data_IF_682555700850
#
_entry.id   IF_682555700850
#
_cell.length_a   1.000
_cell.length_b   1.000
_cell.length_c   1.000
_cell.angle_alpha   90.00
_cell.angle_beta   90.00
_cell.angle_gamma   90.00
#
_symmetry.space_group_name_H-M   'P 1'
#
loop_
_entity.id
_entity.type
_entity.pdbx_description
1 polymer ?
#
# COMPACT_ATOMS: atom_id res chain seq x y z
N UNK A 1 3.09 2.61 -0.85
CA UNK A 1 2.45 2.81 -2.36
C UNK A 1 0.90 3.08 -1.94
N UNK A 2 0.26 2.07 -0.82
CA UNK A 2 -1.02 2.80 -0.47
C UNK A 2 -1.29 3.93 -0.41
N UNK A 3 -1.07 4.47 0.55
CA UNK A 3 -0.71 5.71 1.46
C UNK A 3 -0.58 7.07 0.01
N UNK A 4 0.58 6.88 -0.69
CA UNK A 4 0.82 7.95 -1.85
C UNK A 4 -0.44 7.59 -2.97
N UNK A 5 -0.90 6.54 -3.11
CA UNK A 5 -2.12 6.63 -3.71
C UNK A 5 -2.86 7.39 -3.32
N UNK A 6 -3.35 6.85 -2.53
CA UNK A 6 -4.81 7.97 -1.43
C UNK A 6 -4.71 9.30 -1.36
N UNK A 7 -3.42 9.65 -1.39
CA UNK A 7 -2.80 11.27 -0.77
C UNK A 7 -3.32 11.84 -2.24
N UNK A 8 -2.48 11.27 -3.37
CA UNK A 8 -3.51 12.15 -4.77
C UNK A 8 -4.40 11.59 -5.08
N UNK A 9 -5.38 10.88 -4.73
CA UNK A 9 -6.29 10.62 -5.35
C UNK A 9 -7.48 11.60 -4.48
N UNK A 10 -6.94 11.91 -2.93
CA UNK A 10 -7.71 13.04 -2.39
C UNK A 10 -7.16 14.63 -2.88
N UNK A 11 -5.82 15.02 -3.39
CA UNK A 11 -5.88 16.00 -4.13
C UNK A 11 -6.33 15.96 -5.58
N UNK A 12 -6.65 15.19 -6.11
CA UNK A 12 -7.61 15.19 -7.26
C UNK A 12 -9.19 15.20 -7.04
N UNK A 13 -9.62 14.76 -5.86
CA UNK A 13 -10.93 14.89 -5.66
C UNK A 13 -11.10 15.99 -5.15
N UNK A 14 -10.18 16.55 -4.69
CA UNK A 14 -10.29 17.96 -3.55
C UNK A 14 -10.56 18.75 -5.11
N UNK A 15 -9.55 19.01 -6.10
CA UNK A 15 -10.02 19.71 -7.04
C UNK A 15 -11.17 19.25 -8.53
N UNK A 16 -11.77 18.57 -7.95
CA UNK A 16 -12.95 18.37 -8.43
C UNK A 16 -14.42 18.66 -7.84
N UNK A 17 -13.81 18.91 -6.65
CA UNK A 17 -15.03 19.04 -5.53
C UNK A 17 -15.44 20.91 -5.47
N UNK A 18 -13.90 21.50 -5.55
CA UNK A 18 -13.91 22.85 -5.89
C UNK A 18 -15.04 23.48 -6.95
N UNK A 19 -15.29 22.62 -8.28
CA UNK A 19 -15.49 22.80 -9.39
C UNK A 19 -16.90 22.72 -9.12
N UNK A 20 -17.62 22.08 -8.57
CA UNK A 20 -18.79 21.51 -7.95
C UNK A 20 -19.55 22.78 -7.38
N UNK A 21 -20.73 23.92 -7.41
CA UNK A 21 -21.01 24.20 -6.99
C UNK A 21 -21.96 23.83 -5.66
N UNK A 22 -22.09 24.65 -4.23
CA UNK A 22 -22.96 24.31 -3.04
C UNK A 22 -24.17 23.96 -3.57
N UNK A 23 -24.87 24.71 -4.41
CA UNK A 23 -26.20 24.17 -4.68
C UNK A 23 -26.47 22.88 -5.07
N UNK A 24 -25.59 22.10 -5.53
CA UNK A 24 -25.85 20.83 -5.53
C UNK A 24 -25.86 19.79 -4.83
N UNK A 25 -26.15 20.41 -3.52
CA UNK A 25 -26.42 19.84 -2.23
C UNK A 25 -28.20 19.91 -2.05
N UNK A 26 -28.81 20.94 -3.03
CA UNK A 26 -30.30 20.93 -3.01
C UNK A 26 -30.84 20.25 -4.53
N UNK A 27 -29.68 19.47 -5.21
CA UNK A 27 -30.22 19.36 -6.78
C UNK A 27 -31.78 18.16 -5.85
N UNK A 28 -31.79 17.62 -5.00
CA UNK A 28 -33.37 16.49 -5.12
C UNK A 28 -34.28 17.35 -4.27
N UNK A 29 -34.09 18.80 -4.33
CA UNK A 29 -35.13 20.09 -3.48
C UNK A 29 -35.13 19.59 -2.35
N UNK A 30 -34.37 19.12 -1.35
CA UNK A 30 -34.64 18.61 0.30
C UNK A 30 -34.54 20.13 0.86
N UNK A 31 -34.88 21.59 -0.02
CA UNK A 31 -35.52 22.36 1.01
C UNK A 31 -33.96 23.25 1.73
N UNK A 32 -33.03 22.68 1.68
CA UNK A 32 -31.58 23.30 2.49
C UNK A 32 -31.46 24.57 1.93
N UNK A 33 -30.89 25.65 3.16
CA UNK A 33 -30.55 27.30 3.09
C UNK A 33 -29.44 27.52 2.26
N UNK A 34 -29.15 26.94 1.15
CA UNK A 34 -28.40 27.17 0.36
C UNK A 34 -27.74 28.60 0.25
N UNK A 35 -28.52 29.50 0.33
CA UNK A 35 -28.73 30.96 0.56
C UNK A 35 -27.36 31.43 1.77
N UNK A 36 -27.93 31.18 2.78
CA UNK A 36 -27.52 31.24 4.16
C UNK A 36 -25.76 30.90 3.78
N UNK A 37 -25.80 29.53 3.34
CA UNK A 37 -24.43 28.76 3.46
C UNK A 37 -23.29 29.79 2.80
N UNK A 38 -24.30 30.05 1.45
CA UNK A 38 -23.30 31.07 0.64
C UNK A 38 -22.35 32.38 1.18
N UNK A 39 -23.84 32.50 1.86
CA UNK A 39 -23.64 34.07 3.10
C UNK A 39 -22.35 34.09 4.07
N UNK A 40 -22.28 33.24 4.65
CA UNK A 40 -21.39 32.58 5.13
C UNK A 40 -20.39 32.09 5.14
N UNK A 41 -20.27 32.05 3.29
CA UNK A 41 -18.79 31.72 3.14
C UNK A 41 -18.95 30.74 2.25
N UNK A 42 -19.50 29.51 2.23
CA UNK A 42 -19.18 28.39 1.45
C UNK A 42 -19.73 28.75 0.09
N UNK A 43 -18.98 28.19 -1.01
CA UNK A 43 -19.41 28.25 -2.27
C UNK A 43 -19.59 27.22 -2.98
N UNK A 44 -18.78 25.95 -2.70
CA UNK A 44 -18.05 24.76 -3.58
C UNK A 44 -18.47 23.60 -2.35
N UNK A 45 -18.63 22.47 -2.79
CA UNK A 45 -18.48 21.32 -2.09
C UNK A 45 -17.66 21.10 -1.38
N UNK A 46 -16.44 21.61 -2.07
CA UNK A 46 -15.32 21.41 -1.16
C UNK A 46 -15.21 22.25 0.26
N UNK A 47 -15.35 23.07 0.05
CA UNK A 47 -16.08 24.07 1.62
C UNK A 47 -16.64 23.20 2.38
N UNK A 48 -17.48 22.60 2.44
CA UNK A 48 -18.38 21.90 3.24
C UNK A 48 -17.88 20.39 3.32
N UNK A 49 -16.89 19.88 2.53
CA UNK A 49 -16.82 18.57 2.61
C UNK A 49 -15.16 19.08 3.97
N UNK A 50 -14.80 20.17 3.81
CA UNK A 50 -13.72 20.44 4.86
C UNK A 50 -14.10 20.74 6.36
N UNK A 51 -15.13 20.73 6.09
CA UNK A 51 -15.64 21.22 7.63
C UNK A 51 -16.29 20.76 8.52
N UNK A 52 -16.40 20.40 9.92
CA UNK A 52 -17.15 19.91 10.52
C UNK A 52 -18.72 20.11 10.79
N UNK A 53 -19.90 19.07 11.24
CA UNK A 53 -21.26 19.44 11.26
C UNK A 53 -21.27 20.16 12.30
N UNK A 54 -20.92 20.82 13.21
CA UNK A 54 -21.34 21.91 13.88
C UNK A 54 -20.57 23.27 13.27
N UNK A 55 -19.37 23.09 12.52
CA UNK A 55 -19.14 24.41 11.75
C UNK A 55 -20.41 24.42 10.70
N UNK A 56 -21.42 23.81 10.25
CA UNK A 56 -22.22 23.91 9.29
C UNK A 56 -23.76 24.28 10.17
N UNK A 57 -23.61 23.61 11.60
CA UNK A 57 -25.05 24.29 12.53
C UNK A 57 -24.75 25.45 12.69
N UNK A 58 -23.44 26.10 12.98
CA UNK A 58 -23.15 27.25 13.11
C UNK A 58 -24.14 28.71 12.44
N UNK A 59 -24.02 28.17 11.33
CA UNK A 59 -24.87 28.97 9.96
C UNK A 59 -26.11 29.75 10.63
N UNK A 60 -26.60 30.51 10.85
CA UNK A 60 -27.79 31.19 11.14
C UNK A 60 -28.92 30.68 9.91
N UNK A 61 -29.61 29.71 11.02
CA UNK A 61 -30.82 29.35 9.91
C UNK A 61 -30.89 27.55 9.58
N UNK A 62 -29.94 27.20 9.96
CA UNK A 62 -29.82 25.52 9.86
C UNK A 62 -29.58 25.20 11.31
N UNK A 63 -30.10 24.22 11.50
CA UNK A 63 -30.42 23.32 12.42
C UNK A 63 -29.38 22.09 12.34
N UNK A 64 -29.25 21.74 13.71
CA UNK A 64 -27.79 20.17 13.80
C UNK A 64 -28.62 19.29 12.86
N UNK A 65 -29.71 18.53 12.81
CA UNK A 65 -30.16 17.82 11.88
C UNK A 65 -30.28 18.33 10.38
N UNK A 66 -30.13 19.48 10.30
CA UNK A 66 -30.12 19.95 8.84
C UNK A 66 -28.20 19.70 8.37
N UNK A 67 -27.73 20.33 9.07
CA UNK A 67 -26.18 19.67 9.15
C UNK A 67 -26.00 18.71 8.87
N UNK A 68 -26.21 17.64 9.72
CA UNK A 68 -26.10 16.58 9.35
C UNK A 68 -26.37 15.92 7.85
N UNK A 69 -27.70 16.25 7.86
CA UNK A 69 -28.23 16.00 6.26
C UNK A 69 -27.27 16.33 4.98
N UNK A 70 -26.74 17.83 5.40
CA UNK A 70 -25.90 18.48 4.48
C UNK A 70 -24.61 17.62 4.13
N UNK A 71 -23.97 17.13 5.29
CA UNK A 71 -22.70 16.73 6.01
C UNK A 71 -23.15 14.86 4.68
N UNK A 72 -23.82 14.32 4.83
CA UNK A 72 -24.25 13.08 4.82
C UNK A 72 -24.37 13.33 2.67
N UNK A 73 -25.07 14.21 2.17
CA UNK A 73 -25.24 14.05 0.99
C UNK A 73 -23.89 14.73 0.49
N UNK A 74 -23.07 15.58 0.72
CA UNK A 74 -21.69 16.21 0.39
C UNK A 74 -20.64 15.11 0.64
N UNK A 75 -20.71 13.88 1.52
CA UNK A 75 -20.21 12.54 1.79
C UNK A 75 -20.39 11.64 0.54
N UNK A 76 -21.72 11.35 0.41
CA UNK A 76 -21.82 10.96 -0.88
C UNK A 76 -21.82 11.56 -2.45
N UNK A 77 -21.55 12.58 -2.50
CA UNK A 77 -20.57 13.60 -3.57
C UNK A 77 -19.54 13.41 -3.56
N UNK A 78 -18.39 13.12 -2.58
CA UNK A 78 -17.33 12.82 -2.57
C UNK A 78 -16.96 11.26 -2.81
N UNK A 79 -18.21 10.81 -1.72
CA UNK A 79 -17.68 9.02 -2.47
C UNK A 79 -17.60 9.11 -4.01
N UNK A 80 -18.76 9.40 -4.80
CA UNK A 80 -18.98 9.27 -6.12
C UNK A 80 -17.75 9.82 -7.16
N UNK A 81 -17.43 11.21 -6.26
CA UNK A 81 -15.96 11.52 -6.88
C UNK A 81 -14.73 11.03 -6.76
N UNK A 82 -14.65 10.17 -5.53
CA UNK A 82 -13.50 9.39 -5.49
C UNK A 82 -13.45 8.12 -6.80
N UNK A 83 -14.36 7.56 -6.42
CA UNK A 83 -14.69 6.30 -7.33
C UNK A 83 -14.67 6.93 -9.03
N UNK A 84 -15.07 7.97 -9.43
CA UNK A 84 -14.99 8.65 -10.90
C UNK A 84 -13.45 8.73 -11.37
N UNK A 85 -12.26 8.92 -10.26
CA UNK A 85 -11.13 9.39 -10.36
C UNK A 85 -10.49 8.50 -10.84
N UNK A 86 -10.03 8.18 -11.90
CA UNK A 86 -8.67 7.20 -12.82
C UNK A 86 -7.46 8.04 -12.33
N UNK A 87 -6.29 7.75 -11.44
CA UNK A 87 -4.91 8.17 -11.31
C UNK A 87 -4.33 7.97 -12.94
N UNK A 88 -3.91 9.23 -13.26
CA UNK A 88 -2.99 9.12 -14.57
C UNK A 88 -1.87 9.95 -14.07
N UNK A 89 -0.76 8.94 -14.30
CA UNK A 89 0.98 9.51 -13.61
C UNK A 89 1.21 10.20 -15.35
N UNK A 90 1.51 11.30 -15.10
CA UNK A 90 1.42 11.97 -16.26
C UNK A 90 3.14 12.98 -16.03
N UNK A 91 4.21 13.22 -16.83
CA UNK A 91 5.50 13.86 -16.67
C UNK A 91 5.01 15.41 -16.69
N UNK A 92 3.85 15.96 -16.96
CA UNK A 92 3.37 17.28 -16.86
C UNK A 92 3.20 17.47 -15.26
N UNK A 93 2.43 16.06 -14.78
CA UNK A 93 2.31 16.52 -13.50
C UNK A 93 3.09 16.06 -12.36
N UNK A 94 3.84 17.70 -11.97
CA UNK A 94 5.15 17.69 -10.93
C UNK A 94 4.62 18.05 -9.55
N UNK A 95 3.39 17.71 -9.32
CA UNK A 95 2.86 17.51 -7.50
C UNK A 95 3.02 16.62 -7.06
N UNK A 96 3.48 17.05 -5.49
CA UNK A 96 4.37 16.45 -4.70
C UNK A 96 3.70 14.83 -4.29
N UNK A 97 2.47 14.76 -4.46
CA UNK A 97 1.87 13.87 -3.88
C UNK A 97 2.05 12.61 -5.15
N UNK A 98 2.21 13.26 -6.73
CA UNK A 98 2.21 12.56 -7.81
C UNK A 98 3.95 12.08 -7.91
N UNK A 99 4.87 12.34 -7.09
CA UNK A 99 6.50 12.56 -6.87
C UNK A 99 6.08 11.75 -6.35
N UNK A 100 5.57 11.69 -4.89
CA UNK A 100 5.63 10.44 -3.75
C UNK A 100 5.19 8.96 -3.95
N UNK A 101 4.49 9.40 -4.97
CA UNK A 101 3.54 7.96 -5.50
C UNK A 101 4.84 7.15 -6.63
N UNK A 102 5.30 8.17 -7.41
CA UNK A 102 6.23 7.47 -8.56
C UNK A 102 7.61 6.86 -7.37
N UNK A 103 8.17 7.63 -6.29
CA UNK A 103 9.18 6.78 -5.43
C UNK A 103 8.60 5.50 -5.07
N UNK A 104 7.30 5.88 -4.14
CA UNK A 104 6.78 4.62 -3.62
C UNK A 104 7.08 3.45 -4.26
N UNK A 105 6.79 3.40 -5.61
CA UNK A 105 6.19 2.71 -7.02
C UNK A 105 7.59 2.17 -7.29
N UNK A 106 8.65 3.03 -7.25
CA UNK A 106 9.97 2.54 -7.27
C UNK A 106 10.78 1.98 -6.63
N UNK A 107 10.70 1.54 -5.26
CA UNK A 107 11.06 1.40 -4.09
C UNK A 107 10.25 0.24 -4.00
N UNK A 108 9.44 -0.14 -4.39
CA UNK A 108 8.41 -1.22 -4.35
C UNK A 108 9.07 -2.22 -5.30
N UNK A 109 8.80 -1.69 -6.63
CA UNK A 109 9.65 -2.24 -7.68
C UNK A 109 11.04 -3.04 -7.42
N UNK A 110 11.96 -1.71 -6.41
CA UNK A 110 13.59 -3.35 -6.02
C UNK A 110 13.16 -3.74 -4.94
N UNK A 111 11.95 -3.76 -4.16
CA UNK A 111 11.81 -4.62 -3.04
C UNK A 111 11.31 -5.64 -3.21
N UNK A 112 10.40 -6.03 -4.69
CA UNK A 112 10.53 -7.13 -5.31
C UNK A 112 11.04 -8.06 -5.98
N UNK A 113 11.99 -7.27 -6.88
CA UNK A 113 12.94 -7.87 -7.15
C UNK A 113 14.08 -8.71 -6.61
N UNK A 114 14.75 -8.09 -5.10
CA UNK A 114 15.31 -8.41 -4.21
C UNK A 114 15.01 -9.40 -3.41
N UNK A 115 13.29 -9.48 -3.43
CA UNK A 115 12.57 -10.67 -2.45
C UNK A 115 12.75 -11.68 -3.46
N UNK A 116 12.63 -11.64 -5.25
CA UNK A 116 12.68 -12.70 -5.97
C UNK A 116 14.03 -13.16 -5.98
N UNK A 117 14.83 -12.37 -5.69
CA UNK A 117 16.38 -13.18 -5.94
C UNK A 117 16.76 -13.93 -4.64
N UNK A 118 15.87 -13.33 -3.50
CA UNK A 118 16.07 -13.67 -2.32
C UNK A 118 15.52 -15.41 -1.87
N UNK A 119 14.46 -15.40 -2.78
CA UNK A 119 13.29 -16.25 -3.13
C UNK A 119 14.51 -17.57 -3.46
N UNK A 120 15.29 -17.64 -4.75
CA UNK A 120 16.04 -17.85 -5.26
C UNK A 120 17.35 -18.77 -4.81
N UNK A 121 18.02 -17.69 -4.08
CA UNK A 121 18.86 -18.09 -3.15
C UNK A 121 18.70 -19.21 -2.11
N UNK A 122 17.45 -18.62 -1.33
CA UNK A 122 17.02 -19.99 -0.16
C UNK A 122 16.12 -21.15 -0.90
N UNK A 123 15.76 -21.08 -1.97
CA UNK A 123 15.37 -22.44 -2.71
C UNK A 123 16.30 -23.33 -3.02
N UNK A 124 17.55 -22.37 -3.81
CA UNK A 124 18.81 -23.51 -4.06
C UNK A 124 19.42 -24.05 -2.69
N UNK A 125 19.44 -22.70 -2.20
CA UNK A 125 20.48 -23.88 -0.64
C UNK A 125 19.42 -24.82 -0.01
N UNK A 126 17.74 -24.51 0.23
CA UNK A 126 17.08 -25.23 0.55
C UNK A 126 17.36 -26.78 0.19
N UNK A 127 17.15 -27.10 -1.02
CA UNK A 127 17.95 -28.25 -2.08
C UNK A 127 18.80 -29.04 -1.27
N UNK A 128 20.39 -27.92 -0.90
CA UNK A 128 21.13 -28.61 -0.64
C UNK A 128 21.37 -28.94 0.77
N UNK A 129 20.73 -28.49 1.90
CA UNK A 129 20.08 -29.07 2.91
C UNK A 129 19.38 -30.33 3.07
N UNK A 130 18.33 -30.28 2.09
CA UNK A 130 17.75 -31.86 1.52
C UNK A 130 18.55 -32.89 1.73
N UNK A 131 19.87 -32.66 0.26
CA UNK A 131 20.23 -33.68 -0.10
C UNK A 131 21.63 -33.86 1.31
N UNK A 132 22.09 -32.44 1.66
CA UNK A 132 22.82 -33.02 3.12
C UNK A 132 21.77 -33.97 4.62
N UNK A 133 21.10 -33.32 4.78
CA UNK A 133 20.03 -33.92 5.33
C UNK A 133 19.69 -35.80 5.43
N UNK A 134 19.50 -35.87 3.82
CA UNK A 134 19.06 -37.53 2.86
C UNK A 134 20.59 -38.10 3.59
N UNK A 135 21.69 -37.50 3.08
CA UNK A 135 22.96 -37.73 3.32
C UNK A 135 23.40 -38.48 4.74
N UNK A 136 23.05 -37.00 5.54
CA UNK A 136 23.29 -37.62 7.21
C UNK A 136 22.35 -38.97 7.81
N UNK A 137 21.10 -38.86 7.68
CA UNK A 137 20.43 -39.99 7.99
C UNK A 137 20.71 -40.71 7.18
N UNK A 138 21.26 -41.50 6.05
CA UNK A 138 22.34 -42.29 5.63
C UNK A 138 23.01 -42.92 6.16
N UNK A 139 24.00 -41.80 6.80
CA UNK A 139 25.10 -41.83 7.31
C UNK A 139 24.84 -42.80 9.01
N UNK A 140 23.56 -41.94 9.51
CA UNK A 140 23.41 -42.27 10.99
C UNK A 140 22.46 -43.65 11.17
N UNK A 141 21.82 -43.95 9.89
CA UNK A 141 21.05 -45.05 9.84
C UNK A 141 21.40 -46.68 10.01
N UNK A 142 22.36 -46.74 11.13
CA UNK A 142 22.14 -48.44 11.58
C UNK A 142 23.86 -49.11 11.08
N UNK A 143 23.31 -49.96 10.29
CA UNK A 143 24.71 -50.76 9.41
C UNK A 143 25.08 -50.15 8.52
N UNK A 144 24.23 -49.07 7.68
CA UNK A 144 25.08 -47.73 6.82
C UNK A 144 26.29 -46.95 7.49
N UNK A 145 26.10 -46.79 8.95
CA UNK A 145 27.14 -46.10 9.58
C UNK A 145 28.52 -46.81 10.02
N UNK A 146 28.15 -47.91 9.76
CA UNK A 146 29.44 -49.00 10.11
C UNK A 146 29.98 -49.55 9.00
N UNK A 147 29.09 -49.00 7.74
CA UNK A 147 30.16 -48.98 6.64
C UNK A 147 30.95 -47.98 5.95
N UNK A 148 30.54 -46.56 6.64
CA UNK A 148 30.69 -45.51 6.06
C UNK A 148 32.24 -45.66 7.06
N UNK A 149 32.43 -46.05 8.07
CA UNK A 149 33.84 -45.73 8.98
C UNK A 149 35.00 -46.60 8.55
N UNK A 150 34.41 -48.00 7.94
CA UNK A 150 35.50 -49.44 7.01
C UNK A 150 35.66 -48.31 5.66
N UNK A 151 35.37 -47.26 5.22
CA UNK A 151 36.06 -46.46 4.17
C UNK A 151 35.08 -46.47 2.97
N UNK A 152 34.15 -47.47 3.08
CA UNK A 152 33.23 -47.47 1.65
C UNK A 152 32.89 -45.88 1.20
N UNK A 153 32.92 -45.31 0.26
CA UNK A 153 32.06 -43.95 -0.25
C UNK A 153 30.59 -44.09 -0.21
N UNK A 154 29.51 -44.15 0.54
CA UNK A 154 28.63 -44.04 0.84
C UNK A 154 27.97 -42.95 0.82
N UNK A 155 26.69 -42.38 0.54
CA UNK A 155 26.15 -40.92 0.18
C UNK A 155 26.11 -40.22 1.13
N UNK A 156 26.40 -40.85 2.85
CA UNK A 156 26.65 -40.06 3.97
C UNK A 156 27.92 -39.47 4.45
N UNK A 157 29.24 -39.34 3.37
CA UNK A 157 30.18 -39.28 3.38
C UNK A 157 29.99 -37.62 2.69
N UNK A 158 29.60 -37.49 1.87
CA UNK A 158 29.05 -36.21 1.22
C UNK A 158 28.83 -34.81 2.13
N UNK A 159 27.65 -35.31 2.64
CA UNK A 159 26.94 -34.00 3.66
C UNK A 159 28.59 -33.18 4.57
N UNK A 160 29.56 -34.04 4.65
CA UNK A 160 30.84 -33.12 5.36
C UNK A 160 31.53 -32.93 4.66
N UNK A 161 31.56 -32.31 3.74
CA UNK A 161 32.44 -31.57 2.75
C UNK A 161 32.22 -30.41 2.44
N UNK A 162 30.75 -29.87 2.14
CA UNK A 162 30.18 -28.55 2.17
C UNK A 162 30.06 -27.94 3.68
N UNK A 163 30.84 -28.06 4.83
CA UNK A 163 30.74 -27.29 5.53
C UNK A 163 32.05 -26.05 5.65
N UNK A 164 33.10 -26.44 4.49
CA UNK A 164 34.19 -25.40 4.07
C UNK A 164 33.35 -24.52 3.48
N UNK A 165 33.26 -23.48 4.47
CA UNK A 165 32.60 -21.60 3.62
C UNK A 165 33.99 -21.94 2.96
N UNK A 166 33.84 -21.11 1.14
CA UNK A 166 34.89 -20.69 0.85
C UNK A 166 35.24 -19.78 1.59
N UNK A 167 36.42 -19.12 2.06
CA UNK A 167 37.35 -17.83 1.99
C UNK A 167 37.21 -17.13 1.58
N UNK A 168 36.65 -15.77 1.61
CA UNK A 168 36.66 -15.20 0.24
C UNK A 168 35.83 -14.14 0.31
N UNK A 169 34.27 -13.38 1.22
CA UNK A 169 33.98 -12.64 1.03
C UNK A 169 33.71 -12.12 2.23
N UNK A 170 34.29 -11.15 2.56
CA UNK A 170 34.21 -10.01 3.68
C UNK A 170 33.65 -9.38 2.95
N UNK A 171 32.40 -9.30 3.36
CA UNK A 171 31.27 -8.19 3.52
C UNK A 171 31.27 -7.16 5.01
N UNK A 172 32.24 -6.37 5.59
CA UNK A 172 31.93 -5.19 6.20
C UNK A 172 32.86 -4.20 5.51
N UNK A 173 32.22 -2.97 5.70
CA UNK A 173 32.82 -1.49 5.02
C UNK A 173 31.28 -0.83 4.39
#
# INVERSE_FOLDING_TARGET
>A
VKEASDALVAQEVLKVLQDIPIEEINRDKQGFRVKALREYGYRTIADIASVSVYSIASVHGISEDTAYSIKRIVNDIVSKARQGIKIRLSTDNRSKEATELVLALSQYRRSLSIADDSRKLLSANAQQISYAEEDLNAALGGIKWFFCIQGQKSKGCRGFQFAVFPEGQRIWS
#
